data_IF_230621893152
#
_entry.id   IF_230621893152
#
_cell.length_a   1.000
_cell.length_b   1.000
_cell.length_c   1.000
_cell.angle_alpha   90.00
_cell.angle_beta   90.00
_cell.angle_gamma   90.00
#
_symmetry.space_group_name_H-M   'P 1'
#
loop_
_entity.id
_entity.type
_entity.pdbx_description
1 polymer ?
#
# COMPACT_ATOMS: atom_id res chain seq x y z
N UNK A 1 3.86 9.24 -10.08
CA UNK A 1 5.07 9.87 -10.11
C UNK A 1 4.71 11.76 -10.62
N UNK A 2 3.77 11.97 -11.38
CA UNK A 2 3.27 13.59 -11.22
C UNK A 2 3.31 14.15 -9.84
N UNK A 3 2.47 13.68 -9.15
CA UNK A 3 1.90 14.24 -7.56
C UNK A 3 2.73 13.27 -6.58
N UNK A 4 3.62 12.89 -7.10
CA UNK A 4 4.97 12.44 -5.92
C UNK A 4 6.20 14.19 -6.05
N UNK A 5 5.99 14.61 -6.93
CA UNK A 5 6.97 15.97 -8.10
C UNK A 5 6.17 17.29 -6.97
N UNK A 6 5.19 17.14 -6.78
CA UNK A 6 4.61 18.18 -5.95
C UNK A 6 4.72 18.46 -4.56
N UNK A 7 4.75 16.77 -3.86
CA UNK A 7 5.67 17.08 -2.28
C UNK A 7 6.53 18.54 -2.56
N UNK A 8 5.92 19.12 -1.09
CA UNK A 8 7.73 19.74 -0.51
C UNK A 8 8.65 18.87 -0.02
N UNK A 9 10.01 19.19 -0.04
CA UNK A 9 11.19 18.87 0.39
C UNK A 9 11.22 18.01 1.44
N UNK A 10 10.16 18.81 2.64
CA UNK A 10 10.02 18.14 4.18
C UNK A 10 9.36 16.96 3.64
N UNK A 11 8.07 16.87 3.05
CA UNK A 11 7.09 15.89 3.23
C UNK A 11 7.77 14.78 2.09
N UNK A 12 8.53 15.11 1.13
CA UNK A 12 9.63 14.09 0.34
C UNK A 12 10.07 13.16 1.75
N UNK A 13 11.33 14.25 1.88
CA UNK A 13 12.09 13.24 2.69
C UNK A 13 11.48 12.83 4.04
N UNK A 14 10.33 13.61 5.20
CA UNK A 14 9.88 12.32 6.07
C UNK A 14 8.94 10.80 5.03
N UNK A 15 8.82 11.77 4.04
CA UNK A 15 8.11 9.89 3.10
C UNK A 15 9.03 9.39 3.06
N UNK A 16 10.23 9.56 2.68
CA UNK A 16 12.00 8.64 2.35
C UNK A 16 11.74 7.83 3.42
N UNK A 17 12.45 8.60 4.48
CA UNK A 17 12.13 7.82 5.76
C UNK A 17 11.16 6.78 6.28
N UNK A 18 10.38 7.35 6.52
CA UNK A 18 9.02 6.38 7.00
C UNK A 18 9.20 4.93 6.32
N UNK A 19 9.04 4.98 4.57
CA UNK A 19 9.38 4.13 3.68
C UNK A 19 10.37 2.87 4.16
N UNK A 20 11.64 3.58 4.41
CA UNK A 20 13.25 2.96 4.65
C UNK A 20 12.70 2.82 5.79
N UNK A 21 12.20 3.14 6.83
CA UNK A 21 12.06 2.45 8.31
C UNK A 21 11.36 1.51 7.92
N UNK A 22 10.26 1.25 7.64
CA UNK A 22 9.05 0.12 7.27
C UNK A 22 9.59 -0.97 6.36
N UNK A 23 10.87 -0.60 5.15
CA UNK A 23 11.66 -1.69 4.52
C UNK A 23 12.78 -2.17 5.34
N UNK A 24 13.08 -1.66 6.16
CA UNK A 24 14.07 -2.23 7.32
C UNK A 24 13.54 -3.35 8.49
N UNK A 25 12.38 -2.68 8.83
CA UNK A 25 11.56 -3.51 9.64
C UNK A 25 11.21 -4.80 8.84
N UNK A 26 10.75 -4.94 8.12
CA UNK A 26 10.08 -6.19 7.21
C UNK A 26 11.81 -6.63 7.06
N UNK A 27 12.64 -6.28 6.93
CA UNK A 27 14.07 -7.07 6.41
C UNK A 27 14.82 -7.53 7.48
N UNK A 28 14.17 -6.55 8.85
CA UNK A 28 15.35 -7.34 10.23
C UNK A 28 13.96 -8.54 10.83
N UNK A 29 12.63 -8.17 10.75
CA UNK A 29 11.58 -9.15 10.96
C UNK A 29 12.42 -10.46 10.06
N UNK A 30 12.25 -10.89 8.73
CA UNK A 30 12.60 -11.98 8.43
C UNK A 30 13.72 -12.77 8.41
N UNK A 31 15.05 -11.97 9.17
CA UNK A 31 15.83 -12.28 9.74
C UNK A 31 15.57 -12.95 10.92
N UNK A 32 15.13 -12.20 12.34
CA UNK A 32 14.66 -12.64 13.31
C UNK A 32 14.12 -14.13 12.80
N UNK A 33 12.88 -14.22 11.90
CA UNK A 33 12.56 -15.51 11.66
C UNK A 33 13.05 -16.79 11.33
N UNK A 34 14.48 -16.36 10.72
CA UNK A 34 15.42 -17.15 10.15
C UNK A 34 16.32 -17.39 11.72
N UNK A 35 16.25 -16.56 13.00
CA UNK A 35 17.29 -16.95 13.76
C UNK A 35 16.19 -17.51 15.08
N UNK A 36 14.72 -17.10 14.97
CA UNK A 36 14.01 -17.76 15.87
C UNK A 36 13.22 -18.97 15.81
N UNK A 37 13.61 -19.82 14.96
CA UNK A 37 13.04 -21.09 14.96
C UNK A 37 13.87 -22.05 16.29
N UNK A 38 14.85 -21.25 17.03
CA UNK A 38 15.51 -21.58 18.11
C UNK A 38 15.00 -21.31 19.74
N UNK A 39 14.15 -19.65 19.23
CA UNK A 39 13.69 -18.89 20.80
C UNK A 39 12.54 -18.15 20.44
N UNK A 40 11.40 -18.26 20.61
CA UNK A 40 10.36 -16.78 20.92
C UNK A 40 10.13 -16.79 22.01
N UNK A 41 9.88 -15.09 22.40
CA UNK A 41 8.98 -14.48 23.08
C UNK A 41 9.24 -13.49 22.80
N UNK A 42 8.52 -12.58 21.91
CA UNK A 42 8.57 -10.89 22.28
C UNK A 42 6.89 -10.62 22.35
N UNK A 43 6.40 -9.43 23.52
CA UNK A 43 5.64 -8.88 23.73
C UNK A 43 4.89 -8.45 22.81
N UNK A 44 3.38 -8.77 22.33
CA UNK A 44 2.63 -7.90 21.14
C UNK A 44 2.80 -6.04 20.99
N UNK A 45 3.32 -6.00 20.12
CA UNK A 45 3.20 -4.65 19.64
C UNK A 45 1.88 -4.42 19.16
N UNK A 46 1.34 -3.53 19.05
CA UNK A 46 -0.17 -3.11 18.81
C UNK A 46 -0.30 -2.59 17.43
N UNK A 47 0.74 -2.95 16.49
CA UNK A 47 0.83 -3.12 15.11
C UNK A 47 0.54 -2.34 14.23
N UNK A 48 -0.25 -0.93 14.80
CA UNK A 48 -0.81 0.23 13.88
C UNK A 48 0.26 1.14 13.81
N UNK A 49 0.72 1.35 13.09
CA UNK A 49 1.89 3.29 12.93
C UNK A 49 0.99 4.31 12.52
N UNK A 50 1.11 4.91 13.45
CA UNK A 50 0.78 6.43 12.67
C UNK A 50 1.56 6.74 11.14
N UNK A 51 1.52 7.38 10.34
CA UNK A 51 2.26 7.84 9.47
C UNK A 51 2.60 9.37 9.42
N UNK A 52 3.29 9.85 9.16
CA UNK A 52 4.12 10.98 9.33
C UNK A 52 3.20 11.67 8.40
N UNK A 53 2.38 12.90 9.30
CA UNK A 53 0.92 13.58 8.66
C UNK A 53 1.07 14.29 7.59
N UNK A 54 2.75 15.06 7.53
CA UNK A 54 2.67 15.94 6.54
C UNK A 54 3.11 15.45 4.86
N UNK A 55 3.62 14.24 4.93
CA UNK A 55 3.85 12.72 4.10
C UNK A 55 2.90 12.11 3.51
N UNK A 56 1.57 11.95 4.31
CA UNK A 56 1.07 11.05 4.30
C UNK A 56 -0.27 11.25 4.57
N UNK A 57 -1.42 10.38 4.27
CA UNK A 57 -3.01 10.28 4.59
C UNK A 57 -3.31 8.86 5.38
N UNK A 58 -4.06 8.88 6.48
CA UNK A 58 -4.42 7.62 6.93
C UNK A 58 -3.77 6.45 8.09
N UNK A 59 -3.37 5.83 8.49
CA UNK A 59 -2.65 4.95 9.45
C UNK A 59 -1.86 3.56 8.44
N UNK A 60 -1.19 2.53 9.30
CA UNK A 60 -1.35 1.47 8.45
C UNK A 60 -0.96 0.24 9.79
N UNK A 61 -1.64 -1.05 9.39
CA UNK A 61 -1.60 -1.96 10.36
C UNK A 61 0.24 -3.18 9.72
N UNK A 62 1.30 -2.78 10.05
CA UNK A 62 1.77 -3.49 10.11
C UNK A 62 1.79 -5.17 10.55
N UNK A 63 0.69 -5.49 11.39
CA UNK A 63 0.04 -7.13 11.74
C UNK A 63 0.06 -8.34 10.05
N UNK A 64 -0.57 -7.12 9.40
CA UNK A 64 -1.16 -7.69 8.19
C UNK A 64 0.11 -7.76 7.06
N UNK A 65 0.73 -9.01 7.09
CA UNK A 65 1.70 -9.13 6.14
C UNK A 65 1.45 -10.52 5.08
N UNK A 66 1.83 -10.51 3.91
CA UNK A 66 1.96 -11.72 2.87
C UNK A 66 3.05 -12.09 3.17
N UNK A 67 3.58 -13.24 3.68
CA UNK A 67 4.96 -13.61 4.16
C UNK A 67 5.57 -14.44 2.44
N UNK A 68 4.85 -14.61 1.42
CA UNK A 68 5.11 -15.16 0.10
C UNK A 68 5.27 -13.50 0.04
N UNK A 69 4.95 -12.64 -0.58
CA UNK A 69 4.91 -11.21 -1.36
C UNK A 69 6.46 -10.62 -0.70
N UNK A 70 6.57 -11.05 1.02
CA UNK A 70 8.06 -10.16 1.43
C UNK A 70 8.91 -11.20 1.14
N UNK A 71 9.02 -12.51 0.80
CA UNK A 71 9.90 -13.14 0.72
C UNK A 71 10.13 -13.38 -0.74
N UNK A 72 9.43 -13.08 -1.60
CA UNK A 72 10.07 -12.72 -3.18
C UNK A 72 10.64 -11.54 -2.96
N UNK A 73 10.01 -10.26 -2.59
CA UNK A 73 10.47 -9.03 -2.69
C UNK A 73 11.97 -8.57 -2.02
N UNK A 74 12.54 -9.49 -1.09
CA UNK A 74 13.86 -9.21 -0.06
C UNK A 74 15.10 -8.52 -0.62
N UNK A 75 14.81 -8.89 -1.93
CA UNK A 75 16.34 -8.76 -3.13
C UNK A 75 15.82 -7.59 -3.13
N UNK A 76 15.04 -7.07 -3.76
CA UNK A 76 14.56 -5.72 -4.26
C UNK A 76 14.06 -4.68 -3.49
N UNK A 77 13.80 -5.16 -2.32
CA UNK A 77 13.92 -4.08 -0.85
C UNK A 77 15.14 -3.89 -0.39
N UNK A 78 16.01 -4.87 -0.37
CA UNK A 78 17.47 -4.35 0.28
C UNK A 78 18.12 -3.19 -1.04
N UNK A 79 17.79 -3.55 -2.52
CA UNK A 79 18.65 -2.59 -3.18
C UNK A 79 17.83 -1.21 -3.14
N UNK A 80 16.76 -1.31 -3.14
CA UNK A 80 15.68 0.12 -2.86
C UNK A 80 16.81 0.66 -1.65
N UNK A 81 16.78 -0.04 -0.77
CA UNK A 81 16.93 0.45 0.73
C UNK A 81 18.57 1.40 0.26
N UNK A 82 19.15 0.62 -0.26
CA UNK A 82 20.69 1.07 -0.41
C UNK A 82 20.48 2.14 -1.53
N UNK A 83 19.68 2.48 -2.74
CA UNK A 83 19.69 3.35 -3.55
C UNK A 83 19.04 4.83 -2.82
N UNK A 84 18.07 4.44 -1.59
CA UNK A 84 17.54 5.61 -0.88
C UNK A 84 18.37 5.86 0.47
N UNK A 85 19.04 5.29 1.22
CA UNK A 85 19.85 5.50 2.12
C UNK A 85 20.60 7.17 2.21
N UNK A 86 21.43 7.49 1.20
CA UNK A 86 21.96 9.22 1.35
C UNK A 86 20.78 9.96 1.51
N UNK A 87 19.80 9.41 0.95
CA UNK A 87 18.73 10.82 1.44
C UNK A 87 18.23 10.60 2.88
N UNK A 88 18.01 9.72 3.77
CA UNK A 88 17.59 9.34 4.82
C UNK A 88 19.01 9.84 5.99
N UNK A 89 20.09 9.91 5.71
CA UNK A 89 21.31 10.38 6.36
C UNK A 89 21.66 11.40 6.23
N UNK A 90 20.87 12.21 5.64
CA UNK A 90 20.97 13.85 5.09
C UNK A 90 22.55 14.67 4.67
N UNK A 91 22.82 13.35 3.68
CA UNK A 91 24.23 13.26 3.37
C UNK A 91 23.63 13.73 1.63
N UNK A 92 22.52 13.66 1.27
CA UNK A 92 22.05 14.28 -0.11
C UNK A 92 20.79 14.76 0.34
N UNK A 93 20.90 16.16 -0.55
CA UNK A 93 19.78 17.18 -0.58
C UNK A 93 17.98 16.72 -1.16
N UNK A 94 17.22 16.00 -0.56
CA UNK A 94 16.27 15.79 -1.36
C UNK A 94 15.39 16.65 -2.33
N UNK A 95 15.56 16.43 -3.62
CA UNK A 95 15.01 17.26 -4.60
C UNK A 95 13.72 16.79 -5.26
N UNK A 96 12.40 17.21 -4.96
CA UNK A 96 11.35 16.96 -5.89
C UNK A 96 11.39 16.53 -7.29
N UNK A 97 12.23 17.55 -8.06
CA UNK A 97 12.53 17.55 -9.34
C UNK A 97 13.48 16.38 -9.69
N UNK A 98 13.43 15.19 -9.12
CA UNK A 98 14.46 14.16 -9.29
C UNK A 98 13.86 13.14 -9.69
N UNK A 99 13.90 12.76 -10.93
CA UNK A 99 13.01 11.43 -11.56
C UNK A 99 13.34 10.14 -10.99
N UNK A 100 14.72 10.24 -10.75
CA UNK A 100 15.55 9.36 -10.13
C UNK A 100 14.68 8.71 -8.82
N UNK A 101 14.97 9.74 -8.21
CA UNK A 101 14.57 9.54 -6.75
C UNK A 101 13.22 9.50 -6.64
N UNK A 102 12.57 10.14 -7.42
CA UNK A 102 11.28 10.06 -7.19
C UNK A 102 10.60 7.92 -7.71
N UNK A 103 11.00 7.65 -8.92
CA UNK A 103 10.99 6.65 -9.10
C UNK A 103 11.18 5.20 -8.38
N UNK A 104 12.69 5.38 -7.66
CA UNK A 104 12.94 4.87 -6.24
C UNK A 104 11.97 4.87 -5.07
N UNK A 105 11.78 5.82 -4.91
CA UNK A 105 9.96 5.99 -4.16
C UNK A 105 8.73 5.48 -4.31
N UNK A 106 8.22 5.56 -5.69
CA UNK A 106 7.61 4.90 -6.12
C UNK A 106 7.15 3.09 -6.19
N UNK A 107 8.54 3.07 -6.21
CA UNK A 107 8.28 1.09 -6.62
C UNK A 107 9.00 0.94 -5.39
N UNK A 108 9.24 1.35 -3.78
CA UNK A 108 9.52 1.01 -2.98
C UNK A 108 7.88 1.27 -2.08
N UNK A 109 7.64 2.17 -2.25
CA UNK A 109 6.40 2.18 -2.03
C UNK A 109 5.34 1.06 -2.12
N UNK A 110 5.31 0.81 -3.46
CA UNK A 110 4.22 -0.35 -4.19
C UNK A 110 4.56 -1.54 -3.39
N UNK A 111 5.96 -1.83 -3.57
CA UNK A 111 6.31 -3.06 -2.63
C UNK A 111 6.26 -3.21 -1.24
N UNK A 112 5.68 -2.05 -0.79
CA UNK A 112 5.27 -2.15 0.79
C UNK A 112 3.55 -2.21 1.14
N UNK A 113 3.24 -1.88 -0.09
CA UNK A 113 1.66 -1.71 -0.43
C UNK A 113 0.92 -3.32 -1.07
N UNK A 114 2.36 -4.12 -1.69
CA UNK A 114 2.34 -5.33 -2.13
C UNK A 114 1.93 -6.77 -0.97
N UNK A 115 3.61 -5.94 0.22
CA UNK A 115 3.95 -7.08 1.36
C UNK A 115 3.00 -6.43 2.48
N UNK A 116 2.35 -5.54 2.72
CA UNK A 116 1.51 -4.91 3.67
C UNK A 116 0.11 -5.06 3.30
N UNK A 117 -0.68 -5.42 2.29
CA UNK A 117 -1.89 -5.82 1.85
C UNK A 117 -3.06 -4.37 1.49
N UNK A 118 -1.87 -4.09 1.69
CA UNK A 118 -2.67 -2.23 2.33
C UNK A 118 -2.17 -0.90 1.47
N UNK A 119 -2.78 0.07 1.01
CA UNK A 119 -1.99 1.19 0.32
C UNK A 119 -1.58 2.14 1.07
N UNK A 120 -0.51 2.77 0.64
CA UNK A 120 0.50 4.08 1.56
C UNK A 120 0.05 4.71 0.73
N UNK A 121 -0.55 6.24 1.26
CA UNK A 121 -0.92 7.47 0.37
C UNK A 121 -0.26 8.44 0.61
N UNK A 122 -0.07 9.31 -0.54
CA UNK A 122 0.89 10.92 -0.31
C UNK A 122 -0.21 11.55 0.26
N UNK A 123 -0.22 12.61 0.76
CA UNK A 123 -0.97 14.01 1.09
C UNK A 123 -1.47 14.48 -0.23
N UNK A 124 -0.49 14.40 -1.52
CA UNK A 124 -0.73 14.99 -2.43
C UNK A 124 -1.26 14.20 -3.35
N UNK A 125 -1.44 13.17 -3.23
CA UNK A 125 -2.39 12.01 -3.66
C UNK A 125 -4.05 11.75 -3.05
N UNK A 126 -4.19 12.56 -2.28
CA UNK A 126 -5.53 12.50 -1.53
C UNK A 126 -6.76 12.80 -2.37
N UNK A 127 -7.71 12.09 -2.48
CA UNK A 127 -8.67 12.25 -3.27
C UNK A 127 -8.70 11.72 -4.52
N UNK A 128 -7.32 11.67 -4.97
CA UNK A 128 -6.95 10.15 -6.36
C UNK A 128 -6.60 9.16 -5.61
N UNK A 129 -6.33 8.79 -4.67
CA UNK A 129 -6.31 7.70 -4.01
C UNK A 129 -6.99 7.43 -2.74
N UNK A 130 -7.36 6.26 -2.35
CA UNK A 130 -7.96 6.02 -1.04
C UNK A 130 -6.73 6.23 0.10
N UNK A 131 -7.00 6.51 1.15
CA UNK A 131 -6.00 6.97 2.11
C UNK A 131 -4.99 5.70 2.37
N UNK A 132 -3.80 5.76 3.41
CA UNK A 132 -2.91 4.90 3.80
C UNK A 132 -3.75 3.87 4.53
N UNK A 133 -3.75 2.45 4.86
CA UNK A 133 -4.35 1.32 5.81
C UNK A 133 -5.12 0.54 4.89
N UNK A 134 -5.13 0.84 3.90
CA UNK A 134 -6.77 0.45 3.27
C UNK A 134 -6.08 -0.84 2.12
N UNK A 135 -7.10 -1.92 2.89
CA UNK A 135 -6.72 -3.48 2.70
C UNK A 135 -7.40 -3.66 1.68
N UNK A 136 -6.78 -4.62 -0.04
CA UNK A 136 -7.59 -4.99 -1.26
C UNK A 136 -7.70 -6.73 -1.12
N UNK A 137 -8.67 -6.86 -0.63
CA UNK A 137 -9.09 -8.26 -0.82
C UNK A 137 -10.48 -8.44 -1.59
N UNK A 138 -10.74 -10.10 -2.43
CA UNK A 138 -11.82 -10.24 -2.89
C UNK A 138 -11.76 -12.06 -3.72
N UNK A 139 -12.78 -12.57 -3.86
CA UNK A 139 -12.94 -13.44 -4.59
C UNK A 139 -14.36 -14.21 -5.02
N UNK A 140 -14.68 -14.44 -6.20
CA UNK A 140 -15.99 -15.09 -6.82
C UNK A 140 -15.60 -16.09 -7.88
N UNK A 141 -16.35 -17.02 -7.77
CA UNK A 141 -16.46 -18.31 -8.80
C UNK A 141 -17.90 -18.65 -9.24
N UNK A 142 -18.50 -18.79 -10.70
CA UNK A 142 -19.61 -19.16 -10.94
C UNK A 142 -19.78 -20.14 -12.25
N UNK A 143 -20.11 -20.72 -12.34
CA UNK A 143 -20.47 -21.61 -13.32
C UNK A 143 -21.48 -21.37 -14.71
N UNK A 144 -22.85 -20.66 -14.45
CA UNK A 144 -23.02 -20.26 -15.86
C UNK A 144 -23.58 -18.86 -15.36
N UNK A 145 -23.21 -17.62 -16.28
CA UNK A 145 -23.53 -16.46 -16.19
C UNK A 145 -24.56 -15.94 -17.60
N UNK A 146 -25.66 -15.64 -16.81
CA UNK A 146 -26.51 -15.52 -17.83
C UNK A 146 -27.68 -13.94 -17.33
N UNK A 147 -26.72 -13.47 -16.45
CA UNK A 147 -27.35 -11.80 -16.09
C UNK A 147 -26.00 -11.21 -15.98
N UNK A 148 -26.11 -10.02 -15.67
CA UNK A 148 -25.06 -9.20 -15.36
C UNK A 148 -24.56 -9.22 -13.94
N UNK A 149 -23.44 -9.26 -13.68
CA UNK A 149 -22.54 -9.35 -12.00
C UNK A 149 -21.61 -8.11 -12.22
N UNK A 150 -21.41 -7.69 -10.98
CA UNK A 150 -19.79 -6.64 -10.37
C UNK A 150 -19.49 -6.86 -9.32
N UNK A 151 -18.26 -6.95 -9.06
CA UNK A 151 -16.88 -7.08 -8.37
C UNK A 151 -17.05 -6.18 -7.50
N UNK A 152 -17.11 -5.25 -7.56
CA UNK A 152 -16.78 -4.04 -6.53
C UNK A 152 -17.27 -2.66 -7.40
N UNK A 153 -18.33 -2.09 -6.73
CA UNK A 153 -19.30 -1.10 -7.33
C UNK A 153 -18.61 0.11 -5.65
N UNK A 154 -17.65 1.43 -6.54
CA UNK A 154 -17.69 2.15 -5.54
C UNK A 154 -18.09 3.92 -5.86
N UNK A 155 -19.45 4.48 -5.32
CA UNK A 155 -18.87 6.08 -5.08
C UNK A 155 -18.04 5.84 -4.07
N UNK A 156 -17.87 7.75 -3.64
CA UNK A 156 -16.53 7.95 -3.42
C UNK A 156 -16.06 7.09 -1.70
N UNK A 157 -14.53 6.77 -2.15
CA UNK A 157 -13.36 5.67 -1.52
C UNK A 157 -12.99 6.92 -0.95
N UNK A 158 -12.17 6.77 0.43
CA UNK A 158 -11.90 7.81 1.42
C UNK A 158 -10.42 6.82 1.74
N UNK A 159 -10.61 6.02 1.23
CA UNK A 159 -9.87 4.61 2.45
C UNK A 159 -10.45 3.37 2.86
N UNK A 160 -9.47 2.20 3.40
CA UNK A 160 -10.24 1.41 3.73
C UNK A 160 -10.30 0.35 2.21
N UNK A 161 -10.34 -1.02 1.95
CA UNK A 161 -10.53 -1.54 0.59
C UNK A 161 -10.79 -2.88 0.60
N UNK A 162 -10.45 -3.28 -0.69
CA UNK A 162 -11.61 -4.17 -1.60
C UNK A 162 -10.66 -4.84 -2.57
N UNK A 163 -10.59 -6.18 -3.33
CA UNK A 163 -10.00 -6.91 -4.50
C UNK A 163 -11.82 -7.13 -5.56
N UNK A 164 -11.03 -8.05 -5.94
CA UNK A 164 -12.31 -8.84 -6.72
C UNK A 164 -11.66 -10.01 -7.78
N UNK A 165 -11.88 -11.87 -7.75
CA UNK A 165 -11.99 -12.32 -8.45
C UNK A 165 -13.26 -12.94 -9.31
N UNK A 166 -13.32 -13.25 -10.21
CA UNK A 166 -14.66 -14.08 -10.85
C UNK A 166 -14.48 -14.80 -11.59
N UNK A 167 -14.61 -16.34 -11.35
CA UNK A 167 -14.49 -17.47 -12.39
C UNK A 167 -15.46 -18.26 -12.95
N UNK A 168 -15.91 -17.27 -13.95
CA UNK A 168 -16.88 -18.09 -15.08
C UNK A 168 -16.55 -19.46 -15.26
N UNK A 169 -17.88 -20.71 -15.88
CA UNK A 169 -17.50 -21.37 -16.24
C UNK A 169 -18.15 -21.03 -18.21
N UNK A 170 -18.97 -20.85 -18.07
CA UNK A 170 -19.85 -20.15 -19.36
C UNK A 170 -20.60 -18.65 -18.98
N UNK A 171 -20.87 -17.86 -20.03
CA UNK A 171 -21.58 -16.90 -19.99
C UNK A 171 -22.93 -17.04 -21.16
N UNK A 172 -23.89 -16.82 -21.15
CA UNK A 172 -25.16 -16.99 -21.80
C UNK A 172 -26.03 -15.95 -22.34
N UNK A 173 -27.00 -15.92 -22.95
CA UNK A 173 -27.56 -14.38 -23.46
C UNK A 173 -28.21 -13.95 -22.40
N UNK A 174 -27.64 -12.43 -22.63
CA UNK A 174 -28.18 -11.99 -21.11
C UNK A 174 -27.33 -11.97 -20.18
N UNK A 175 -25.69 -12.52 -20.61
CA UNK A 175 -24.80 -12.33 -19.41
C UNK A 175 -23.83 -11.51 -18.96
N UNK A 176 -23.66 -10.49 -18.33
CA UNK A 176 -22.16 -10.06 -18.13
C UNK A 176 -21.37 -9.96 -17.13
N UNK A 177 -20.39 -9.03 -17.15
CA UNK A 177 -19.87 -9.52 -15.70
C UNK A 177 -18.58 -8.05 -16.11
N UNK A 178 -18.30 -7.54 -14.14
CA UNK A 178 -17.95 -6.40 -14.69
C UNK A 178 -16.68 -6.62 -13.12
N UNK A 179 -15.70 -6.66 -13.13
CA UNK A 179 -14.68 -7.20 -11.41
C UNK A 179 -14.84 -5.83 -10.83
N UNK A 180 -15.22 -4.35 -11.26
CA UNK A 180 -15.03 -3.39 -10.27
C UNK A 180 -15.56 -2.04 -11.07
N UNK A 181 -16.48 -1.07 -10.50
CA UNK A 181 -17.18 -0.16 -11.03
C UNK A 181 -16.72 1.20 -10.02
N UNK A 182 -17.41 2.43 -10.15
CA UNK A 182 -17.28 3.71 -9.36
C UNK A 182 -17.68 4.40 -10.01
N UNK A 183 -18.05 5.88 -8.76
CA UNK A 183 -18.79 7.10 -9.13
C UNK A 183 -18.00 8.09 -9.17
N UNK A 184 -17.22 8.07 -8.05
CA UNK A 184 -16.35 9.09 -7.22
C UNK A 184 -14.84 8.61 -6.09
N UNK A 185 -14.03 9.28 -5.78
CA UNK A 185 -13.22 9.42 -4.41
C UNK A 185 -13.11 10.14 -3.36
N UNK A 186 -12.80 10.23 -2.37
CA UNK A 186 -13.11 11.43 -1.10
C UNK A 186 -13.81 10.73 0.31
N UNK A 187 -14.04 11.86 1.03
CA UNK A 187 -14.71 11.75 2.47
C UNK A 187 -15.11 13.38 3.11
N UNK A 188 -15.08 13.54 4.21
CA UNK A 188 -15.54 12.79 5.49
C UNK A 188 -16.40 13.80 6.51
N UNK A 189 -17.00 13.16 7.54
CA UNK A 189 -17.79 14.11 9.02
C UNK A 189 -19.18 13.62 8.18
N UNK A 190 -20.38 13.43 9.33
CA UNK A 190 -20.30 13.71 10.82
C UNK A 190 -21.49 12.91 11.71
N UNK A 191 -21.34 13.31 13.02
CA UNK A 191 -22.24 12.33 13.80
C UNK A 191 -23.64 12.24 13.77
N UNK A 192 -24.58 11.22 14.80
CA UNK A 192 -26.00 10.79 14.46
C UNK A 192 -26.64 11.98 15.17
N UNK A 193 -27.54 12.32 14.94
CA UNK A 193 -29.40 12.40 15.75
C UNK A 193 -30.19 11.53 15.10
#
# INVERSE_FOLDING_TARGET
MELLATLGTTALSEGIRFLFDQARALLDRRRGDQEQDAAATAEPDDGVVQLPPDAFVGTLDTRRLDEAALAQSVATLRQLRTALFPFVDDETSVQPGDPELLQHVDQLRRLLEAVYGQRITFVTEAGARPASGTVIDTTIDIDDINAEVIGVSVRQVSGGSYATKIRGKSVGPGGRVVGFQADSVGGPGGDAE
#
